data_IF_480511403019
#
_entry.id   IF_480511403019
#
_cell.length_a   1.000
_cell.length_b   1.000
_cell.length_c   1.000
_cell.angle_alpha   90.00
_cell.angle_beta   90.00
_cell.angle_gamma   90.00
#
_symmetry.space_group_name_H-M   'P 1'
#
loop_
_entity.id
_entity.type
_entity.pdbx_description
1 polymer ?
#
# COMPACT_ATOMS: atom_id res chain seq x y z
N UNK A 1 -4.78 23.06 -3.37
CA UNK A 1 -5.65 21.86 -4.09
C UNK A 1 -5.37 20.78 -3.10
N UNK A 2 -5.69 19.81 -2.79
CA UNK A 2 -5.30 18.59 -1.84
C UNK A 2 -6.68 17.61 -2.80
N UNK A 3 -5.33 16.83 -3.59
CA UNK A 3 -5.43 15.70 -4.25
C UNK A 3 -6.98 14.55 -3.26
N UNK A 4 -7.68 13.97 -3.85
CA UNK A 4 -8.96 13.36 -3.39
C UNK A 4 -8.01 11.78 -2.75
N UNK A 5 -6.26 11.24 -3.38
CA UNK A 5 -5.79 10.84 -3.08
C UNK A 5 -4.89 10.90 -1.45
N UNK A 6 -5.08 12.66 -1.33
CA UNK A 6 -3.82 12.76 -0.33
C UNK A 6 -4.62 12.43 1.62
N UNK A 7 -3.83 12.15 2.01
CA UNK A 7 -4.71 11.87 3.21
C UNK A 7 -3.54 12.77 4.40
N UNK A 8 -3.95 13.24 5.49
CA UNK A 8 -3.51 13.96 6.48
C UNK A 8 -3.04 13.11 7.41
N UNK A 9 -1.87 13.08 7.48
CA UNK A 9 -1.16 12.15 9.01
C UNK A 9 -0.72 13.61 9.64
N UNK A 10 -0.56 13.55 11.51
CA UNK A 10 0.15 14.60 12.19
C UNK A 10 0.32 13.55 12.98
N UNK A 11 1.72 14.17 13.51
CA UNK A 11 2.56 13.72 14.70
C UNK A 11 3.09 14.94 15.29
N UNK A 12 2.66 14.93 16.95
CA UNK A 12 3.47 15.94 17.59
C UNK A 12 3.23 17.07 17.18
N UNK A 13 1.65 17.50 16.59
CA UNK A 13 1.60 18.96 16.23
C UNK A 13 2.02 19.11 14.42
N UNK A 14 2.46 18.41 14.17
CA UNK A 14 2.72 18.14 12.41
C UNK A 14 2.21 17.78 11.73
N UNK A 15 1.80 18.75 10.42
CA UNK A 15 0.75 17.91 9.61
C UNK A 15 1.58 17.40 8.12
N UNK A 16 0.93 16.26 7.77
CA UNK A 16 2.22 15.74 6.80
C UNK A 16 1.25 15.34 5.55
N UNK A 17 1.11 15.42 4.74
CA UNK A 17 0.37 14.79 3.46
C UNK A 17 0.74 13.55 2.95
N UNK A 18 0.11 12.72 2.61
CA UNK A 18 -0.08 11.35 1.75
C UNK A 18 -0.21 11.44 0.74
N UNK A 19 0.45 11.20 -0.55
CA UNK A 19 -0.16 11.23 -1.81
C UNK A 19 0.06 9.70 -2.67
N UNK A 20 -1.21 9.06 -2.75
CA UNK A 20 -1.41 8.02 -3.11
C UNK A 20 -1.15 7.52 -4.87
N UNK A 21 -0.94 6.10 -4.86
CA UNK A 21 -1.27 6.07 -6.61
C UNK A 21 -2.43 5.40 -6.71
N UNK A 22 -2.64 4.38 -7.93
CA UNK A 22 -4.24 4.77 -8.09
C UNK A 22 -4.41 3.09 -7.11
N UNK A 23 -3.46 2.27 -6.45
CA UNK A 23 -3.53 1.26 -5.60
C UNK A 23 -3.39 1.81 -4.29
N UNK A 24 -3.78 2.89 -3.96
CA UNK A 24 -3.40 3.65 -2.47
C UNK A 24 -2.13 3.61 -2.01
N UNK A 25 -1.22 3.27 -2.61
CA UNK A 25 0.50 3.29 -2.15
C UNK A 25 0.92 4.70 -2.07
N UNK A 26 1.39 4.88 -0.80
CA UNK A 26 2.33 6.29 -0.79
C UNK A 26 3.44 6.28 -1.48
N UNK A 27 3.66 7.34 -2.18
CA UNK A 27 4.93 7.65 -3.29
C UNK A 27 5.15 9.36 -2.58
N UNK A 28 4.54 9.78 -2.04
CA UNK A 28 5.38 10.96 -1.96
C UNK A 28 4.96 11.21 -0.31
N UNK A 29 5.60 11.86 0.12
CA UNK A 29 4.82 13.06 1.80
C UNK A 29 5.69 14.19 1.77
N UNK A 30 4.10 15.06 1.96
CA UNK A 30 4.88 16.89 2.37
C UNK A 30 4.66 17.01 3.26
N UNK A 31 5.21 17.88 3.74
CA UNK A 31 4.78 19.22 4.66
C UNK A 31 3.23 20.12 4.45
N UNK A 32 3.36 20.54 5.00
CA UNK A 32 1.95 21.76 5.04
C UNK A 32 2.31 22.93 4.13
N UNK A 33 3.11 23.25 3.95
CA UNK A 33 4.23 24.24 2.79
C UNK A 33 4.09 23.52 1.39
N UNK A 34 3.81 22.08 1.64
CA UNK A 34 4.16 21.75 -0.15
C UNK A 34 5.73 21.16 -0.01
N UNK A 35 6.24 21.29 0.73
CA UNK A 35 7.96 20.48 0.46
C UNK A 35 7.87 19.44 0.35
N UNK A 36 8.94 18.36 0.36
CA UNK A 36 9.34 17.01 -0.38
C UNK A 36 9.50 16.30 1.41
N UNK A 37 9.15 15.59 2.41
CA UNK A 37 9.70 15.20 3.52
C UNK A 37 10.22 13.45 2.68
N UNK A 38 9.16 12.92 1.98
CA UNK A 38 9.72 11.28 1.95
C UNK A 38 9.29 11.08 0.28
N UNK A 39 9.83 10.33 -0.26
CA UNK A 39 9.58 10.04 -1.47
C UNK A 39 9.84 8.19 -1.63
N UNK A 40 8.56 7.65 -1.79
CA UNK A 40 8.73 5.80 -2.03
C UNK A 40 8.49 5.56 -3.33
N UNK A 41 9.57 4.59 -3.74
CA UNK A 41 9.20 3.68 -4.81
C UNK A 41 9.33 1.96 -4.65
N UNK A 42 7.96 1.60 -5.45
CA UNK A 42 7.78 0.19 -5.07
C UNK A 42 7.62 -0.67 -6.39
N UNK A 43 8.30 -2.01 -6.03
CA UNK A 43 8.16 -2.93 -7.49
C UNK A 43 6.69 -3.39 -7.40
N UNK A 44 6.69 -3.79 -8.46
CA UNK A 44 4.50 -4.23 -8.63
C UNK A 44 4.14 -4.96 -7.67
N UNK A 45 4.94 -5.93 -6.56
CA UNK A 45 4.25 -6.57 -5.71
C UNK A 45 4.88 -5.68 -4.09
N UNK A 46 5.24 -4.72 -4.43
CA UNK A 46 5.09 -3.55 -2.89
C UNK A 46 6.71 -3.71 -2.52
N UNK A 47 7.35 -4.38 -2.98
CA UNK A 47 8.90 -4.14 -2.82
C UNK A 47 9.43 -2.87 -2.66
N UNK A 48 10.19 -2.40 -1.71
CA UNK A 48 10.40 -0.96 -1.63
C UNK A 48 11.80 -0.87 -2.77
N UNK A 49 11.78 -0.49 -4.06
CA UNK A 49 13.08 -0.14 -4.67
C UNK A 49 13.62 0.66 -4.20
N UNK A 50 13.17 2.19 -3.52
CA UNK A 50 13.70 2.93 -3.18
C UNK A 50 12.62 4.04 -2.25
N UNK A 51 13.07 3.90 -0.83
CA UNK A 51 12.70 5.01 0.25
C UNK A 51 13.86 6.31 0.91
N UNK A 52 13.33 7.36 0.22
CA UNK A 52 14.27 8.78 0.91
C UNK A 52 13.41 9.54 1.25
N UNK A 53 13.65 8.89 3.18
CA UNK A 53 13.66 9.79 4.25
C UNK A 53 14.07 11.11 4.35
N UNK A 54 13.58 13.11 3.87
CA UNK A 54 14.71 13.67 3.71
C UNK A 54 14.92 14.41 5.30
N UNK A 55 13.94 14.25 5.89
CA UNK A 55 13.31 15.03 7.48
C UNK A 55 12.57 14.22 8.40
N UNK A 56 13.34 13.15 8.48
CA UNK A 56 13.11 12.13 9.96
C UNK A 56 11.64 11.59 10.51
N UNK A 57 10.64 11.69 9.14
CA UNK A 57 9.74 11.69 9.30
C UNK A 57 9.71 10.26 8.28
N UNK A 58 8.99 9.07 8.67
CA UNK A 58 8.86 7.78 7.83
C UNK A 58 7.48 7.61 7.96
N UNK A 59 6.78 7.61 6.77
CA UNK A 59 5.03 6.86 6.66
C UNK A 59 5.39 5.75 6.96
N UNK A 60 3.97 5.28 8.15
CA UNK A 60 4.19 3.47 8.16
C UNK A 60 3.51 2.96 7.30
N UNK A 61 2.01 3.99 6.58
CA UNK A 61 1.31 3.38 5.87
C UNK A 61 2.04 3.26 4.54
N UNK A 62 2.56 2.30 3.87
CA UNK A 62 3.03 2.15 2.47
C UNK A 62 2.25 1.94 1.72
N UNK A 63 2.54 0.17 1.04
CA UNK A 63 1.83 -0.49 0.00
C UNK A 63 0.37 -0.85 0.07
N UNK A 64 -0.17 -0.17 -0.87
CA UNK A 64 -1.78 -0.37 -0.93
C UNK A 64 -2.17 0.41 -0.10
N UNK A 65 -1.84 1.31 0.72
CA UNK A 65 -2.16 2.41 2.36
C UNK A 65 -1.86 0.59 3.25
N UNK A 66 -1.68 -0.06 3.55
CA UNK A 66 -1.23 -0.75 4.42
C UNK A 66 -0.01 -0.75 5.30
N UNK A 67 0.20 -0.74 6.78
CA UNK A 67 0.83 -0.49 7.55
C UNK A 67 2.49 -1.37 7.26
N UNK A 68 3.27 -0.74 6.97
CA UNK A 68 4.68 -1.73 7.15
C UNK A 68 4.98 -1.66 8.46
N UNK A 69 5.30 -3.14 9.00
CA UNK A 69 6.26 -3.25 10.71
C UNK A 69 7.63 -3.21 10.04
N UNK A 70 8.31 -1.82 10.74
CA UNK A 70 9.71 -1.94 10.37
C UNK A 70 10.78 -3.11 11.10
N UNK A 71 10.35 -3.33 11.95
CA UNK A 71 10.89 -5.22 12.09
C UNK A 71 11.11 -6.08 11.28
N UNK A 72 9.81 -6.69 10.66
CA UNK A 72 9.67 -7.70 10.25
C UNK A 72 9.92 -7.01 8.48
N UNK A 73 9.43 -6.10 8.42
CA UNK A 73 8.95 -5.84 6.85
C UNK A 73 7.90 -6.42 6.39
N UNK A 74 6.80 -6.81 6.98
CA UNK A 74 5.48 -7.47 6.70
C UNK A 74 4.56 -6.03 7.05
N UNK A 75 3.77 -6.23 5.90
CA UNK A 75 2.41 -5.49 5.87
C UNK A 75 1.10 -5.92 5.81
N UNK A 76 0.81 -5.73 7.31
CA UNK A 76 -0.22 -5.70 8.09
C UNK A 76 -1.85 -5.48 6.69
N UNK A 77 -2.14 -6.46 6.68
CA UNK A 77 -3.77 -6.23 5.86
C UNK A 77 -5.15 -6.52 6.44
N UNK A 78 -4.86 -7.05 8.20
CA UNK A 78 -6.03 -7.46 8.86
C UNK A 78 -5.75 -8.88 9.08
N UNK A 79 -6.42 -9.62 8.38
CA UNK A 79 -6.83 -11.27 7.82
C UNK A 79 -5.29 -11.74 7.70
N UNK A 80 -4.44 -11.10 7.25
CA UNK A 80 -3.15 -11.60 6.90
C UNK A 80 -2.10 -10.71 6.93
N UNK A 81 -0.66 -11.33 7.17
CA UNK A 81 0.50 -10.16 6.55
C UNK A 81 1.09 -10.83 5.42
N UNK A 82 1.36 -9.77 4.56
CA UNK A 82 2.25 -9.82 3.40
C UNK A 82 3.28 -9.69 3.40
N UNK A 83 4.28 -10.71 2.68
CA UNK A 83 5.97 -10.11 3.13
C UNK A 83 6.37 -9.86 1.37
N UNK A 84 6.20 -8.62 0.94
CA UNK A 84 6.50 -8.00 -0.59
C UNK A 84 7.67 -8.68 -0.53
N UNK A 85 8.77 -9.08 -0.13
CA UNK A 85 9.85 -9.20 -0.40
C UNK A 85 9.97 -10.87 -1.67
N UNK A 86 8.62 -11.65 -0.63
CA UNK A 86 8.48 -12.80 -1.75
C UNK A 86 7.28 -12.98 -2.57
N UNK A 87 6.71 -11.82 -2.55
CA UNK A 87 5.21 -11.35 -4.05
C UNK A 87 4.83 -12.75 -3.42
N UNK A 88 4.20 -13.09 -2.00
CA UNK A 88 2.95 -13.94 -1.72
C UNK A 88 2.54 -13.50 -0.46
N UNK A 89 1.47 -14.10 -0.20
CA UNK A 89 1.23 -14.44 1.41
C UNK A 89 2.14 -14.92 2.26
N UNK A 90 2.19 -15.04 3.65
CA UNK A 90 2.71 -15.40 4.51
C UNK A 90 1.91 -16.81 4.81
N UNK A 91 0.77 -16.84 4.97
CA UNK A 91 -0.31 -17.98 5.47
C UNK A 91 -1.46 -17.82 4.36
N UNK A 92 -2.49 -18.81 4.59
CA UNK A 92 -3.34 -19.89 3.42
C UNK A 92 -4.35 -18.12 3.35
N UNK A 93 -5.39 -18.26 2.63
CA UNK A 93 -5.94 -17.85 2.05
C UNK A 93 -7.30 -17.67 2.89
N UNK A 94 -8.03 -17.57 3.44
CA UNK A 94 -9.00 -17.71 4.32
C UNK A 94 -10.08 -18.47 3.49
N UNK A 95 -10.16 -17.95 2.41
CA UNK A 95 -10.65 -17.78 0.90
C UNK A 95 -10.67 -18.58 0.05
N UNK A 96 -9.80 -19.74 0.09
CA UNK A 96 -9.04 -20.78 -0.79
C UNK A 96 -9.92 -21.36 -1.13
N UNK A 97 -10.98 -21.84 -0.66
CA UNK A 97 -12.23 -22.80 -1.25
C UNK A 97 -12.96 -21.80 -2.48
N UNK A 98 -12.77 -21.01 -2.22
CA UNK A 98 -13.61 -20.29 -3.58
C UNK A 98 -12.51 -19.86 -4.77
N UNK A 99 -11.06 -20.03 -4.71
CA UNK A 99 -10.30 -19.68 -5.79
C UNK A 99 -9.69 -20.89 -5.85
N UNK A 100 -10.36 -22.67 -6.07
CA UNK A 100 -9.52 -23.68 -6.47
C UNK A 100 -8.52 -23.92 -7.19
N UNK A 101 -8.57 -23.12 -8.08
CA UNK A 101 -7.23 -23.56 -9.43
C UNK A 101 -6.20 -22.29 -9.18
N UNK A 102 -6.09 -21.48 -7.88
CA UNK A 102 -5.23 -20.22 -7.46
C UNK A 102 -4.13 -21.01 -6.35
N UNK A 103 -2.96 -20.62 -6.30
CA UNK A 103 -2.48 -20.80 -4.88
C UNK A 103 -3.03 -20.13 -3.83
N UNK A 104 -2.81 -20.56 -2.75
CA UNK A 104 -4.03 -20.02 -1.54
C UNK A 104 -2.50 -19.43 -0.82
N UNK A 105 -1.33 -18.68 -1.51
CA UNK A 105 -0.62 -17.98 -1.15
C UNK A 105 -0.46 -16.47 -1.99
N UNK A 106 -1.08 -16.80 -3.36
CA UNK A 106 -1.20 -15.71 -4.00
C UNK A 106 -1.62 -14.79 -4.03
N UNK A 107 -0.57 -13.46 -4.20
CA UNK A 107 -1.26 -11.69 -4.07
C UNK A 107 -1.87 -11.16 -5.17
N UNK A 108 -3.36 -10.75 -4.98
CA UNK A 108 -4.03 -10.35 -5.89
C UNK A 108 -3.95 -11.06 -7.19
N UNK A 109 -4.38 -12.34 -7.32
CA UNK A 109 -4.53 -13.26 -8.20
C UNK A 109 -3.43 -13.34 -9.64
N UNK A 110 -2.58 -12.78 -8.82
CA UNK A 110 -0.66 -12.46 -10.14
C UNK A 110 -1.14 -11.37 -10.61
N UNK A 111 -1.79 -10.21 -10.28
CA UNK A 111 -1.64 -8.96 -11.27
C UNK A 111 -2.12 -7.75 -10.12
N UNK A 112 -0.82 -7.48 -8.92
CA UNK A 112 -0.74 -6.50 -8.19
C UNK A 112 -1.18 -5.53 -8.93
N UNK A 113 -1.15 -4.73 -10.09
CA UNK A 113 -1.41 -3.40 -10.60
C UNK A 113 -2.60 -3.17 -10.78
N UNK A 114 -3.14 -4.39 -10.93
CA UNK A 114 -4.69 -4.27 -11.59
C UNK A 114 -6.03 -4.72 -10.03
N UNK A 115 -5.28 -5.46 -9.06
CA UNK A 115 -5.82 -5.73 -7.90
C UNK A 115 -5.31 -5.70 -6.67
N UNK A 116 -6.39 -5.18 -5.72
CA UNK A 116 -6.07 -4.65 -4.69
C UNK A 116 -6.71 -5.59 -3.24
N UNK A 117 -6.09 -5.81 -2.43
CA UNK A 117 -6.88 -6.54 -1.23
C UNK A 117 -7.06 -5.63 -0.20
N UNK A 118 -8.19 -5.50 0.20
CA UNK A 118 -8.79 -4.42 1.38
C UNK A 118 -8.28 -4.66 2.62
N UNK A 119 -8.64 -6.20 3.14
CA UNK A 119 -8.75 -6.86 4.31
C UNK A 119 -7.81 -7.98 4.64
N UNK A 120 -7.00 -8.38 3.32
CA UNK A 120 -6.32 -9.49 3.34
C UNK A 120 -7.04 -11.18 3.08
N UNK A 121 -8.04 -10.71 2.62
CA UNK A 121 -8.80 -11.63 2.36
C UNK A 121 -9.14 -12.15 0.67
N UNK A 122 -9.65 -10.91 -0.14
CA UNK A 122 -10.10 -11.02 -1.09
C UNK A 122 -9.48 -9.96 -2.28
N UNK A 123 -9.11 -10.34 -2.98
CA UNK A 123 -8.66 -9.11 -4.24
C UNK A 123 -10.25 -8.95 -4.76
N UNK A 124 -9.66 -7.32 -4.96
CA UNK A 124 -10.97 -6.26 -5.48
C UNK A 124 -10.63 -5.60 -6.87
N UNK A 125 -10.91 -5.89 -7.73
CA UNK A 125 -10.22 -4.81 -9.57
C UNK A 125 -10.46 -3.60 -9.21
N UNK A 126 -9.43 -3.14 -8.99
CA UNK A 126 -9.42 -1.65 -9.52
C UNK A 126 -10.36 -1.09 -10.24
N UNK A 127 -11.28 0.04 -9.94
CA UNK A 127 -11.54 0.83 -11.39
C UNK A 127 -11.36 1.87 -11.26
N UNK A 128 -10.96 2.89 -12.37
CA UNK A 128 -10.45 4.59 -12.16
C UNK A 128 -12.24 5.23 -12.30
N UNK A 129 -11.98 6.10 -11.36
CA UNK A 129 -13.08 6.58 -11.28
C UNK A 129 -13.56 7.35 -13.23
N UNK A 130 -14.08 6.92 -13.49
CA UNK A 130 -14.61 7.31 -14.76
C UNK A 130 -15.31 8.17 -15.24
N UNK A 131 -14.12 9.48 -15.85
CA UNK A 131 -15.22 10.90 -16.25
C UNK A 131 -16.62 10.67 -16.31
N UNK A 132 -17.32 11.36 -15.59
CA UNK A 132 -19.05 11.01 -15.88
C UNK A 132 -18.96 12.08 -17.07
N UNK A 133 -19.55 11.38 -17.82
CA UNK A 133 -20.18 12.47 -18.89
C UNK A 133 -21.27 12.96 -18.42
#
# INVERSE_FOLDING_TARGET
MIDKNTKVNSKEGEVYFYHGDHLGSAYWITDYTGAPIQYIHYAPYGELIDNQVLYGYDERYKFTGKERDKESGYDYFGARYYFSSFSHWLTVDPLADKYPGISPYAYCVWNPIKYVDPDGRDAVLITFPIPHK
#
